data_IF_949119871418
#
_entry.id   IF_949119871418
#
_cell.length_a   1.000
_cell.length_b   1.000
_cell.length_c   1.000
_cell.angle_alpha   90.00
_cell.angle_beta   90.00
_cell.angle_gamma   90.00
#
_symmetry.space_group_name_H-M   'P 1'
#
loop_
_entity.id
_entity.type
_entity.pdbx_description
1 polymer ?
#
# COMPACT_ATOMS: atom_id res chain seq x y z
N UNK A 1 40.20 56.74 5.47
CA UNK A 1 40.39 55.61 6.91
C UNK A 1 39.45 54.74 7.22
N UNK A 2 39.91 53.15 6.52
CA UNK A 2 39.02 52.28 6.07
C UNK A 2 38.65 51.87 7.46
N UNK A 3 37.79 51.40 7.55
CA UNK A 3 37.15 49.92 8.87
C UNK A 3 37.09 48.56 8.35
N UNK A 4 37.85 47.63 9.31
CA UNK A 4 38.01 46.43 8.92
C UNK A 4 36.70 45.85 8.47
N UNK A 5 37.05 44.86 7.40
CA UNK A 5 36.25 43.50 7.43
C UNK A 5 36.29 42.77 8.25
N UNK A 6 36.45 42.28 9.21
CA UNK A 6 36.64 41.18 10.27
C UNK A 6 35.83 39.50 8.71
N UNK A 7 36.87 38.93 8.53
CA UNK A 7 36.32 38.26 7.78
C UNK A 7 36.26 36.38 8.84
N UNK A 8 35.05 36.30 8.80
CA UNK A 8 35.16 34.59 9.75
C UNK A 8 35.55 34.05 8.28
N UNK A 9 36.10 32.60 9.24
CA UNK A 9 36.70 31.76 8.05
C UNK A 9 35.88 30.74 8.14
N UNK A 10 34.68 30.02 7.50
CA UNK A 10 33.60 28.86 7.51
C UNK A 10 33.58 28.31 6.17
N UNK A 11 33.87 27.21 5.86
CA UNK A 11 34.63 26.02 4.70
C UNK A 11 33.49 26.60 3.82
N UNK A 12 33.68 26.56 2.63
CA UNK A 12 33.26 26.46 1.34
C UNK A 12 32.43 25.13 0.78
N UNK A 13 31.35 25.06 0.59
CA UNK A 13 30.92 23.82 0.12
C UNK A 13 29.84 22.65 0.80
N UNK A 14 28.96 23.36 1.49
CA UNK A 14 27.52 21.87 1.64
C UNK A 14 26.41 22.61 1.61
N UNK A 15 26.07 22.46 0.17
CA UNK A 15 24.21 23.05 0.48
C UNK A 15 23.48 22.28 1.40
N UNK A 16 23.42 22.15 2.63
CA UNK A 16 22.56 21.30 3.44
C UNK A 16 20.95 22.18 2.76
N UNK A 17 20.12 21.90 1.76
CA UNK A 17 18.77 22.13 2.00
C UNK A 17 18.38 21.71 2.49
N UNK A 18 17.89 22.07 4.15
CA UNK A 18 17.14 21.73 4.75
C UNK A 18 15.77 21.51 4.25
N UNK A 19 15.45 20.15 4.31
CA UNK A 19 14.44 19.75 3.18
C UNK A 19 13.55 20.57 3.49
N UNK A 20 12.64 21.12 2.55
CA UNK A 20 11.31 22.45 3.52
C UNK A 20 10.43 21.62 4.20
N UNK A 21 10.11 21.42 5.59
CA UNK A 21 9.59 20.54 6.45
C UNK A 21 8.30 20.60 6.07
N UNK A 22 8.31 19.26 6.04
CA UNK A 22 6.75 18.79 5.29
C UNK A 22 5.59 20.08 6.17
N UNK A 23 4.91 21.05 5.62
CA UNK A 23 4.33 21.67 6.31
C UNK A 23 3.07 21.57 6.85
N UNK A 24 3.75 20.50 8.33
CA UNK A 24 2.62 20.44 9.09
C UNK A 24 1.38 21.07 9.77
N UNK A 25 1.36 22.01 8.68
CA UNK A 25 -0.04 22.84 9.57
C UNK A 25 -1.10 22.23 8.51
N UNK A 26 -0.08 22.42 6.90
CA UNK A 26 -1.05 22.27 5.86
C UNK A 26 -1.60 20.88 5.84
N UNK A 27 -1.10 19.61 6.63
CA UNK A 27 -1.21 18.50 6.60
C UNK A 27 -2.23 18.28 7.49
N UNK A 28 -2.42 18.98 8.43
CA UNK A 28 -3.32 18.75 9.80
C UNK A 28 -4.65 20.04 9.27
N UNK A 29 -4.76 20.53 8.47
CA UNK A 29 -5.54 21.26 7.92
C UNK A 29 -6.48 20.02 6.97
N UNK A 30 -5.71 19.28 6.04
CA UNK A 30 -5.78 18.27 5.28
C UNK A 30 -6.56 17.29 6.13
N UNK A 31 -6.15 16.89 6.82
CA UNK A 31 -6.86 16.06 7.67
C UNK A 31 -7.95 16.37 8.74
N UNK A 32 -8.25 17.43 8.42
CA UNK A 32 -9.26 17.99 9.38
C UNK A 32 -10.24 18.37 8.34
N UNK A 33 -10.25 18.03 6.71
CA UNK A 33 -11.52 18.55 5.56
C UNK A 33 -11.36 17.04 5.26
N UNK A 34 -10.66 16.26 5.01
CA UNK A 34 -10.69 15.28 4.71
C UNK A 34 -10.64 13.96 5.83
N UNK A 35 -11.44 13.08 5.98
CA UNK A 35 -11.57 12.49 7.00
C UNK A 35 -11.13 11.29 6.64
N UNK A 36 -10.53 10.57 7.78
CA UNK A 36 -9.65 8.80 7.43
C UNK A 36 -10.34 8.03 7.04
N UNK A 37 -10.38 7.68 5.70
CA UNK A 37 -11.31 6.62 4.97
C UNK A 37 -11.18 5.20 5.81
N UNK A 38 -12.05 4.52 6.36
CA UNK A 38 -11.92 3.38 7.47
C UNK A 38 -12.64 2.52 6.27
N UNK A 39 -11.99 1.11 6.70
CA UNK A 39 -12.41 0.34 5.96
C UNK A 39 -14.03 -0.21 5.41
N UNK A 40 -14.82 -0.22 7.15
CA UNK A 40 -16.37 0.25 6.93
C UNK A 40 -16.94 1.46 6.21
N UNK A 41 -15.92 2.38 6.29
CA UNK A 41 -16.20 3.33 4.54
C UNK A 41 -16.57 2.67 3.91
N UNK A 42 -15.73 2.00 3.26
CA UNK A 42 -15.67 1.50 2.39
C UNK A 42 -16.93 0.78 1.64
N UNK A 43 -16.71 -0.51 2.86
CA UNK A 43 -18.23 -1.33 2.74
C UNK A 43 -19.20 -0.19 2.44
N UNK A 44 -19.61 0.09 3.62
CA UNK A 44 -20.77 1.10 3.39
C UNK A 44 -21.39 2.06 2.58
N UNK A 45 -19.82 2.66 1.89
CA UNK A 45 -19.92 2.96 0.47
C UNK A 45 -20.63 1.71 -0.89
N UNK A 46 -19.83 0.53 -0.62
CA UNK A 46 -20.66 -0.37 -1.83
C UNK A 46 -21.72 -0.67 -1.51
N UNK A 47 -22.27 -1.12 -0.24
CA UNK A 47 -23.24 -1.14 -0.02
C UNK A 47 -24.57 -0.78 -0.44
N UNK A 48 -24.42 0.81 -0.63
CA UNK A 48 -25.30 1.68 -0.88
C UNK A 48 -25.40 1.83 -2.43
N UNK A 49 -23.88 1.77 -2.72
CA UNK A 49 -23.40 2.10 -4.56
C UNK A 49 -23.88 0.82 -5.29
N UNK A 50 -23.78 -0.86 -4.71
CA UNK A 50 -24.19 -1.59 -5.32
C UNK A 50 -25.44 -1.70 -5.66
N UNK A 51 -26.02 -2.29 -6.59
CA UNK A 51 -27.45 -2.30 -7.43
C UNK A 51 -28.34 -0.38 -7.21
N UNK A 52 -27.48 0.38 -7.13
CA UNK A 52 -28.10 2.13 -7.63
C UNK A 52 -28.26 2.02 -8.76
N UNK A 53 -28.92 3.00 -9.21
CA UNK A 53 -29.08 3.70 -10.78
C UNK A 53 -27.63 4.03 -10.92
N UNK A 54 -27.00 5.23 -10.24
CA UNK A 54 -25.45 5.49 -10.30
C UNK A 54 -24.82 4.25 -10.84
N UNK A 55 -24.44 2.94 -10.32
CA UNK A 55 -23.98 1.88 -10.36
C UNK A 55 -24.37 1.68 -12.48
N UNK A 56 -25.55 1.55 -12.50
CA UNK A 56 -26.30 1.46 -13.99
C UNK A 56 -25.64 2.68 -14.73
N UNK A 57 -25.65 3.51 -14.55
CA UNK A 57 -25.14 4.84 -15.54
C UNK A 57 -24.04 4.69 -15.82
N UNK A 58 -23.34 4.83 -14.35
CA UNK A 58 -21.65 4.11 -14.98
C UNK A 58 -20.97 3.05 -15.66
N UNK A 59 -21.54 2.01 -15.80
CA UNK A 59 -21.23 0.96 -16.52
C UNK A 59 -21.91 1.19 -18.05
N UNK A 60 -22.72 2.17 -18.22
CA UNK A 60 -23.37 2.75 -19.69
C UNK A 60 -22.63 3.55 -20.22
N UNK A 61 -22.03 4.12 -19.22
CA UNK A 61 -20.49 5.31 -19.65
C UNK A 61 -19.40 4.71 -20.19
N UNK A 62 -18.77 3.62 -18.98
CA UNK A 62 -18.14 3.06 -19.62
C UNK A 62 -17.87 1.92 -21.04
N UNK A 63 -18.95 1.24 -20.71
CA UNK A 63 -19.36 0.80 -22.07
C UNK A 63 -19.35 1.16 -23.16
N UNK A 64 -19.97 2.78 -23.46
CA UNK A 64 -20.11 3.47 -24.61
C UNK A 64 -18.39 4.08 -25.02
N UNK A 65 -17.71 4.30 -23.72
CA UNK A 65 -16.03 4.97 -23.99
C UNK A 65 -15.27 3.62 -24.36
N UNK A 66 -15.70 2.59 -24.18
CA UNK A 66 -14.54 1.15 -24.68
C UNK A 66 -15.24 0.37 -25.18
N UNK A 67 -16.77 0.86 -26.36
CA UNK A 67 -17.05 0.16 -27.14
C UNK A 67 -17.29 -1.14 -26.71
N UNK A 68 -18.11 -1.60 -26.21
CA UNK A 68 -18.02 -3.05 -25.11
C UNK A 68 -16.68 -3.77 -25.21
N UNK A 69 -15.82 -3.00 -25.10
CA UNK A 69 -14.74 -4.15 -24.51
C UNK A 69 -14.41 -4.33 -23.09
N UNK A 70 -14.63 -6.02 -22.89
CA UNK A 70 -15.26 -6.28 -21.82
C UNK A 70 -13.58 -6.13 -20.48
N UNK A 71 -12.66 -6.79 -21.56
CA UNK A 71 -11.25 -6.38 -20.75
C UNK A 71 -11.19 -5.33 -20.29
N UNK A 72 -11.36 -4.50 -20.65
CA UNK A 72 -11.28 -3.01 -19.82
C UNK A 72 -12.32 -2.28 -18.88
N UNK A 73 -13.70 -2.68 -19.41
CA UNK A 73 -15.32 -2.40 -18.35
C UNK A 73 -14.59 -3.16 -16.93
N UNK A 74 -14.04 -4.57 -17.19
CA UNK A 74 -13.67 -5.20 -16.00
C UNK A 74 -12.64 -4.13 -14.80
N UNK A 75 -12.31 -3.72 -15.58
CA UNK A 75 -10.67 -3.01 -14.72
C UNK A 75 -11.46 -1.78 -14.77
N UNK A 76 -12.31 -1.26 -15.18
CA UNK A 76 -13.13 0.14 -14.41
C UNK A 76 -14.34 0.19 -13.84
N UNK A 77 -15.06 -0.84 -13.78
CA UNK A 77 -16.39 -1.20 -13.23
C UNK A 77 -16.56 -1.61 -11.57
N UNK A 78 -16.53 -1.17 -10.69
CA UNK A 78 -16.63 -1.54 -9.13
C UNK A 78 -17.52 -2.07 -8.59
N UNK A 79 -17.58 -3.08 -7.79
CA UNK A 79 -19.14 -3.68 -7.03
C UNK A 79 -18.96 -5.09 -7.76
N UNK A 80 -18.39 -5.66 -8.34
CA UNK A 80 -18.60 -7.08 -8.50
C UNK A 80 -17.16 -7.67 -7.92
N UNK A 81 -17.06 -8.69 -7.57
CA UNK A 81 -16.42 -9.68 -6.98
C UNK A 81 -15.80 -10.72 -7.88
N UNK A 82 -16.73 -11.07 -8.95
CA UNK A 82 -16.69 -12.09 -9.76
C UNK A 82 -16.75 -11.65 -11.40
N UNK A 83 -15.76 -12.29 -12.54
CA UNK A 83 -16.55 -11.69 -13.50
C UNK A 83 -17.40 -12.17 -14.32
N UNK A 84 -17.96 -13.20 -13.86
CA UNK A 84 -19.36 -13.59 -14.44
C UNK A 84 -20.21 -12.44 -13.75
N UNK A 85 -20.18 -12.46 -12.85
CA UNK A 85 -21.21 -11.70 -12.46
C UNK A 85 -21.58 -10.06 -12.96
N UNK A 86 -20.77 -9.44 -13.67
CA UNK A 86 -20.72 -8.21 -14.41
C UNK A 86 -20.65 -8.84 -15.79
N UNK A 87 -20.57 -9.93 -15.92
CA UNK A 87 -20.87 -10.65 -17.48
C UNK A 87 -22.65 -10.41 -17.16
N UNK A 88 -23.06 -10.94 -16.28
CA UNK A 88 -24.77 -10.79 -15.67
C UNK A 88 -25.50 -9.86 -16.44
N UNK A 89 -24.66 -9.06 -15.52
CA UNK A 89 -25.22 -7.69 -15.18
C UNK A 89 -25.19 -6.73 -16.80
N UNK A 90 -24.12 -6.81 -17.25
CA UNK A 90 -24.21 -6.04 -18.90
C UNK A 90 -24.90 -6.69 -19.36
N UNK A 91 -25.19 -8.77 -19.16
CA UNK A 91 -26.45 -9.33 -20.47
C UNK A 91 -27.76 -8.64 -20.00
N UNK A 92 -27.84 -8.47 -18.92
CA UNK A 92 -29.12 -7.99 -18.42
C UNK A 92 -29.25 -6.43 -19.11
N UNK A 93 -28.73 -5.72 -18.70
CA UNK A 93 -28.68 -3.85 -19.47
C UNK A 93 -28.90 -4.05 -20.64
N UNK A 94 -28.34 -5.52 -21.70
CA UNK A 94 -28.52 -5.31 -22.89
C UNK A 94 -29.44 -5.94 -23.18
N UNK A 95 -30.32 -7.24 -22.49
CA UNK A 95 -31.66 -7.71 -22.75
C UNK A 95 -32.63 -6.48 -22.08
N UNK A 96 -32.39 -5.16 -21.56
CA UNK A 96 -33.35 -4.49 -20.89
C UNK A 96 -33.02 -3.06 -22.47
N UNK A 97 -32.41 -3.20 -23.62
CA UNK A 97 -32.31 -2.45 -24.63
C UNK A 97 -31.52 -1.06 -24.64
N UNK A 98 -31.03 -0.98 -22.99
CA UNK A 98 -30.03 -0.33 -22.32
C UNK A 98 -28.96 0.75 -23.22
N UNK A 99 -27.99 -1.27 -23.56
CA UNK A 99 -27.09 -1.01 -24.29
C UNK A 99 -27.00 -2.02 -25.46
N UNK A 100 -26.32 -1.55 -26.72
CA UNK A 100 -26.38 -2.32 -27.86
C UNK A 100 -25.37 -3.03 -27.74
N UNK A 101 -25.29 -4.27 -27.96
CA UNK A 101 -24.76 -5.56 -28.27
C UNK A 101 -23.64 -5.28 -29.10
N UNK A 102 -22.62 -5.24 -29.18
CA UNK A 102 -21.45 -4.55 -29.84
C UNK A 102 -20.60 -5.84 -30.16
N UNK A 103 -19.92 -6.15 -31.62
CA UNK A 103 -19.28 -7.19 -31.96
C UNK A 103 -17.72 -7.19 -31.17
N UNK A 104 -17.47 -6.15 -30.10
CA UNK A 104 -16.22 -6.19 -29.51
C UNK A 104 -16.66 -7.10 -28.17
N UNK A 105 -17.86 -6.95 -27.76
CA UNK A 105 -18.10 -7.40 -26.60
C UNK A 105 -18.02 -8.83 -26.99
N UNK A 106 -19.35 -9.47 -27.93
CA UNK A 106 -19.18 -10.85 -28.10
C UNK A 106 -17.74 -11.46 -28.55
N UNK A 107 -16.62 -11.19 -28.84
CA UNK A 107 -15.14 -11.79 -29.00
C UNK A 107 -14.64 -11.53 -27.32
N UNK A 108 -14.87 -10.55 -26.85
CA UNK A 108 -14.11 -10.29 -25.44
C UNK A 108 -14.95 -10.80 -23.97
N UNK A 109 -16.24 -11.76 -24.32
CA UNK A 109 -17.26 -12.45 -23.36
C UNK A 109 -16.60 -13.61 -23.91
N UNK A 110 -16.41 -14.53 -25.23
CA UNK A 110 -16.16 -15.54 -24.93
C UNK A 110 -15.36 -16.27 -24.23
N UNK A 111 -15.70 -17.35 -23.76
CA UNK A 111 -15.23 -18.91 -22.73
C UNK A 111 -13.84 -18.71 -22.26
N UNK A 112 -12.89 -18.67 -23.53
CA UNK A 112 -11.78 -18.62 -23.51
C UNK A 112 -11.37 -17.32 -23.00
N UNK A 113 -11.76 -15.99 -22.80
CA UNK A 113 -11.33 -15.25 -22.79
C UNK A 113 -11.78 -14.77 -21.07
N UNK A 114 -12.92 -15.47 -20.71
CA UNK A 114 -13.41 -15.54 -19.57
C UNK A 114 -12.54 -15.86 -18.39
N UNK A 115 -12.00 -17.48 -18.71
CA UNK A 115 -11.18 -17.82 -17.78
C UNK A 115 -9.77 -17.38 -18.04
N UNK A 116 -9.52 -16.68 -18.83
CA UNK A 116 -8.43 -16.10 -18.64
C UNK A 116 -8.47 -15.09 -17.76
N UNK A 117 -9.75 -14.29 -18.04
CA UNK A 117 -9.65 -13.36 -16.99
C UNK A 117 -9.61 -13.94 -15.40
N UNK A 118 -10.24 -14.88 -15.24
CA UNK A 118 -10.49 -15.50 -13.83
C UNK A 118 -8.89 -16.14 -13.35
N UNK A 119 -8.77 -16.62 -14.12
CA UNK A 119 -7.23 -16.46 -13.96
C UNK A 119 -6.35 -15.62 -13.36
N UNK A 120 -6.34 -14.85 -14.54
CA UNK A 120 -5.72 -13.38 -13.94
C UNK A 120 -5.98 -13.05 -12.23
N UNK A 121 -7.11 -12.79 -11.92
CA UNK A 121 -7.66 -12.63 -10.87
C UNK A 121 -6.81 -13.56 -9.58
N UNK A 122 -7.36 -14.84 -10.17
CA UNK A 122 -6.43 -15.69 -8.82
C UNK A 122 -5.22 -15.46 -8.92
N UNK A 123 -4.24 -15.09 -10.01
CA UNK A 123 -3.18 -15.10 -9.88
C UNK A 123 -2.61 -13.86 -9.38
N UNK A 124 -3.21 -12.23 -9.31
CA UNK A 124 -2.88 -10.88 -8.79
C UNK A 124 -3.47 -11.53 -7.14
N UNK A 125 -4.21 -12.52 -6.70
CA UNK A 125 -4.42 -12.69 -5.28
C UNK A 125 -3.75 -13.22 -4.94
N UNK A 126 -3.28 -14.21 -5.58
CA UNK A 126 -2.03 -15.15 -4.73
C UNK A 126 -0.95 -14.26 -4.70
N UNK A 127 -0.53 -13.31 -5.86
CA UNK A 127 0.70 -12.40 -5.81
C UNK A 127 0.03 -11.56 -4.28
N UNK A 128 -0.64 -11.11 -4.26
CA UNK A 128 -0.96 -10.20 -3.23
C UNK A 128 -1.02 -11.00 -1.59
N UNK A 129 -1.44 -12.09 -1.73
CA UNK A 129 -1.33 -12.61 -0.52
C UNK A 129 0.32 -13.02 -0.03
N UNK A 130 1.36 -13.17 -0.96
CA UNK A 130 2.49 -13.25 -0.95
C UNK A 130 3.46 -12.47 -1.05
N UNK A 131 2.57 -10.99 -1.19
CA UNK A 131 3.47 -9.68 -1.12
C UNK A 131 3.39 -9.57 0.45
N UNK A 132 2.07 -10.01 0.73
CA UNK A 132 1.88 -9.15 2.63
C UNK A 132 2.50 -10.12 3.10
N UNK A 133 2.64 -11.57 2.85
CA UNK A 133 3.11 -12.44 3.62
C UNK A 133 5.01 -12.36 3.60
N UNK A 134 5.61 -11.80 2.67
CA UNK A 134 7.00 -11.43 2.55
C UNK A 134 7.23 -10.19 3.10
N UNK A 135 6.15 -9.11 3.37
CA UNK A 135 6.24 -8.09 4.17
C UNK A 135 6.65 -8.69 5.45
N UNK A 136 5.79 -9.25 6.60
CA UNK A 136 5.37 -9.85 7.19
C UNK A 136 6.92 -10.32 7.79
N UNK A 137 7.19 -10.96 7.30
CA UNK A 137 8.49 -12.06 7.73
C UNK A 137 9.51 -10.68 7.41
N UNK A 138 9.52 -10.09 6.51
CA UNK A 138 10.53 -8.58 6.87
C UNK A 138 10.42 -8.11 7.78
N UNK A 139 9.48 -7.99 7.96
CA UNK A 139 9.49 -6.76 9.46
C UNK A 139 9.69 -8.10 10.83
N UNK A 140 9.62 -9.04 10.92
CA UNK A 140 9.90 -10.09 11.84
C UNK A 140 11.77 -10.34 12.11
N UNK A 141 11.84 -10.09 10.62
CA UNK A 141 13.36 -10.39 10.44
C UNK A 141 14.01 -8.98 10.94
N UNK A 142 13.35 -7.56 11.06
CA UNK A 142 14.18 -6.52 11.30
C UNK A 142 14.28 -6.50 13.09
N UNK A 143 12.52 -6.80 13.32
CA UNK A 143 12.95 -7.23 14.39
C UNK A 143 13.63 -7.79 15.40
N UNK A 144 14.33 -9.39 14.99
CA UNK A 144 15.16 -9.89 15.65
C UNK A 144 16.21 -9.52 15.43
N UNK A 145 16.83 -8.91 14.63
CA UNK A 145 18.06 -7.93 14.60
C UNK A 145 17.72 -6.88 15.34
N UNK A 146 17.24 -6.59 15.91
CA UNK A 146 17.42 -5.14 16.66
C UNK A 146 17.47 -5.49 17.77
N UNK A 147 16.65 -6.76 18.50
CA UNK A 147 16.78 -7.80 19.34
C UNK A 147 17.94 -8.17 19.50
N UNK A 148 18.62 -8.71 18.70
CA UNK A 148 19.68 -9.32 19.04
C UNK A 148 21.07 -7.97 19.38
N UNK A 149 21.06 -7.02 18.84
CA UNK A 149 21.92 -5.89 19.39
C UNK A 149 21.43 -5.32 20.14
N UNK A 150 19.93 -5.09 20.63
CA UNK A 150 20.02 -4.70 22.01
C UNK A 150 20.50 -5.49 23.04
N UNK A 151 20.37 -6.85 23.33
CA UNK A 151 21.12 -7.74 23.95
C UNK A 151 22.46 -7.57 24.61
N UNK A 152 23.37 -7.06 23.08
CA UNK A 152 24.47 -6.82 23.44
C UNK A 152 24.82 -5.59 24.37
N UNK A 153 24.15 -5.17 23.65
CA UNK A 153 24.05 -3.56 24.67
C UNK A 153 23.97 -3.25 25.92
N UNK A 154 22.68 -4.05 26.28
CA UNK A 154 22.84 -4.25 27.86
C UNK A 154 23.84 -5.31 28.71
N UNK A 155 24.22 -6.00 27.91
CA UNK A 155 25.42 -6.88 28.43
C UNK A 155 26.55 -6.16 28.21
N UNK A 156 26.55 -4.95 27.93
CA UNK A 156 28.19 -4.04 27.01
C UNK A 156 28.13 -3.16 28.28
N UNK A 157 26.48 -2.52 28.78
CA UNK A 157 26.38 -1.87 30.29
C UNK A 157 26.71 -2.34 31.51
N UNK A 158 25.98 -3.51 31.73
CA UNK A 158 26.10 -4.56 33.10
C UNK A 158 27.85 -4.64 32.99
N UNK A 159 28.75 -5.04 31.74
CA UNK A 159 30.19 -5.41 32.34
C UNK A 159 31.00 -3.74 32.58
N UNK A 160 30.40 -2.56 32.01
CA UNK A 160 30.77 -1.39 32.54
C UNK A 160 30.27 -0.58 33.83
N UNK A 161 29.24 -1.32 34.38
CA UNK A 161 28.66 -0.88 35.52
C UNK A 161 28.25 -1.69 36.53
N UNK A 162 28.83 -2.85 36.46
CA UNK A 162 28.52 -3.72 37.39
C UNK A 162 29.81 -3.66 38.26
N UNK A 163 30.26 -3.32 39.55
CA UNK A 163 31.22 -3.36 40.38
C UNK A 163 31.72 -4.72 40.08
N UNK A 164 32.79 -5.23 40.51
CA UNK A 164 33.18 -5.99 40.57
C UNK A 164 33.14 -7.12 41.71
N UNK A 165 32.13 -7.02 42.42
CA UNK A 165 32.24 -8.20 43.90
C UNK A 165 33.29 -9.00 43.97
N UNK A 166 34.45 -8.83 44.72
CA UNK A 166 35.25 -10.00 45.22
C UNK A 166 34.66 -11.50 44.90
N UNK A 167 35.41 -12.53 43.90
CA UNK A 167 35.77 -13.69 44.22
C UNK A 167 36.17 -14.23 42.71
N UNK A 168 37.49 -14.28 42.71
CA UNK A 168 38.15 -15.12 41.91
C UNK A 168 39.66 -14.73 41.82
N UNK A 169 39.85 -15.03 43.07
CA UNK A 169 41.50 -15.16 43.60
C UNK A 169 41.98 -16.31 43.05
N UNK A 170 42.52 -16.54 41.63
CA UNK A 170 43.08 -17.95 41.75
C UNK A 170 44.08 -18.32 42.74
N UNK A 171 43.80 -19.58 43.13
CA UNK A 171 44.69 -20.48 44.11
C UNK A 171 46.01 -21.03 42.98
N UNK A 172 46.65 -19.90 42.50
CA UNK A 172 48.41 -20.47 41.79
C UNK A 172 49.16 -20.69 43.09
N UNK A 173 49.16 -22.05 43.13
CA UNK A 173 50.82 -22.18 44.03
C UNK A 173 50.40 -22.63 45.71
N UNK A 174 49.94 -24.00 45.80
CA UNK A 174 51.11 -24.04 47.09
C UNK A 174 51.56 -25.69 46.86
N UNK A 175 52.94 -25.79 47.70
CA UNK A 175 53.92 -27.30 47.20
C UNK A 175 53.19 -28.49 48.27
#
# INVERSE_FOLDING_TARGET
>A
RTRNVVASTTRPGRWTMRPPSFNEDVLKAWRTYFQKVTKEDIDNYLKKYCGSEEQKEEMIGVYEKYKGDFGKIQECVIGFEDVDELKDALDTLIAEGSLEKTKKYEMTTSEKKMNSYKRKAEKEAKEAENVQQESSDLVAMIQSRQKARGASFLDALEAKYSTPSASKRARRGAK
#
